data_IF_383582869570
#
_entry.id   IF_383582869570
#
_cell.length_a   1.000
_cell.length_b   1.000
_cell.length_c   1.000
_cell.angle_alpha   90.00
_cell.angle_beta   90.00
_cell.angle_gamma   90.00
#
_symmetry.space_group_name_H-M   'P 1'
#
loop_
_entity.id
_entity.type
_entity.pdbx_description
1 polymer ?
#
# COMPACT_ATOMS: atom_id res chain seq x y z
N UNK A 1 11.14 -9.75 -6.06
CA UNK A 1 12.49 -10.12 -6.58
C UNK A 1 12.96 -11.72 -5.69
N UNK A 2 14.13 -12.56 -6.19
CA UNK A 2 13.95 -13.35 -5.32
C UNK A 2 13.90 -13.71 -4.24
N UNK A 3 14.66 -12.23 -3.19
CA UNK A 3 14.81 -11.98 -1.67
C UNK A 3 13.41 -11.82 -1.02
N UNK A 4 12.40 -11.03 -2.05
CA UNK A 4 10.82 -10.56 -1.84
C UNK A 4 10.38 -11.96 -1.43
N UNK A 5 10.46 -12.65 -2.12
CA UNK A 5 9.63 -14.27 -2.34
C UNK A 5 10.30 -14.67 -1.41
N UNK A 6 11.66 -15.03 -0.69
CA UNK A 6 11.88 -15.78 0.54
C UNK A 6 11.73 -15.32 1.91
N UNK A 7 11.35 -13.59 2.16
CA UNK A 7 10.88 -12.57 2.89
C UNK A 7 9.45 -13.12 2.98
N UNK A 8 8.28 -13.35 1.85
CA UNK A 8 7.47 -13.75 1.61
C UNK A 8 7.23 -15.15 2.60
N UNK A 9 8.15 -16.10 2.00
CA UNK A 9 7.76 -17.19 2.28
C UNK A 9 8.04 -17.64 4.11
N UNK A 10 9.10 -16.81 4.58
CA UNK A 10 9.31 -16.56 5.74
C UNK A 10 8.49 -16.04 7.09
N UNK A 11 7.68 -15.15 6.40
CA UNK A 11 7.24 -13.69 7.98
C UNK A 11 5.65 -14.04 7.21
N UNK A 12 5.34 -14.76 6.01
CA UNK A 12 3.55 -15.07 5.03
C UNK A 12 3.41 -13.61 5.04
N UNK A 13 4.17 -12.67 4.41
CA UNK A 13 3.26 -11.53 4.44
C UNK A 13 4.48 -10.82 3.86
N UNK A 14 3.89 -9.68 3.30
CA UNK A 14 5.26 -8.92 2.30
C UNK A 14 4.07 -7.95 1.56
N UNK A 15 4.54 -6.29 2.25
CA UNK A 15 4.68 -5.14 1.76
C UNK A 15 5.19 -4.47 0.70
N UNK A 16 4.61 -4.33 -0.38
CA UNK A 16 5.24 -3.43 -1.39
C UNK A 16 4.64 -2.54 -2.19
N UNK A 17 5.01 -1.21 -3.29
CA UNK A 17 4.40 -0.91 -3.92
C UNK A 17 4.83 -1.20 -5.24
N UNK A 18 3.79 -0.85 -5.85
CA UNK A 18 3.31 -1.05 -7.46
C UNK A 18 3.30 0.32 -8.55
N UNK A 19 4.02 0.60 -9.47
CA UNK A 19 3.45 2.12 -10.47
C UNK A 19 2.71 1.16 -11.50
N UNK A 20 1.14 1.66 -11.70
CA UNK A 20 0.86 0.84 -13.14
C UNK A 20 1.23 1.82 -13.89
N UNK A 21 2.05 2.48 -14.70
CA UNK A 21 2.87 3.40 -15.64
C UNK A 21 2.70 4.55 -15.05
N UNK A 22 2.30 5.56 -15.90
CA UNK A 22 1.80 6.95 -15.14
C UNK A 22 0.11 6.94 -14.95
N UNK A 23 -0.56 5.98 -14.55
CA UNK A 23 -2.00 5.96 -13.76
C UNK A 23 -2.45 6.06 -12.77
N UNK A 24 -1.64 4.87 -12.18
CA UNK A 24 -1.95 4.73 -10.57
C UNK A 24 -0.64 4.15 -9.60
N UNK A 25 -0.65 4.27 -8.40
CA UNK A 25 0.14 3.59 -7.93
C UNK A 25 -0.59 2.85 -7.11
N UNK A 26 -0.29 1.98 -6.01
CA UNK A 26 -1.11 1.19 -5.54
C UNK A 26 0.25 0.42 -4.86
N UNK A 27 -0.29 0.60 -3.08
CA UNK A 27 0.71 -0.14 -2.22
C UNK A 27 -0.12 -1.44 -1.90
N UNK A 28 0.80 -3.17 -1.97
CA UNK A 28 -0.15 -3.75 -2.17
C UNK A 28 0.57 -5.02 -0.99
N UNK A 29 -0.32 -5.35 -0.32
CA UNK A 29 -0.16 -6.23 0.99
C UNK A 29 -0.56 -7.74 0.36
N UNK A 30 0.57 -8.54 0.19
CA UNK A 30 0.69 -10.32 -0.12
C UNK A 30 0.73 -10.90 1.18
N UNK A 31 -0.46 -11.61 1.58
CA UNK A 31 -0.53 -12.31 2.90
C UNK A 31 -1.16 -13.97 2.69
N UNK A 32 -0.73 -14.85 3.57
CA UNK A 32 -1.84 -15.72 3.64
C UNK A 32 -2.76 -15.67 4.71
N UNK A 33 -3.98 -15.91 3.95
CA UNK A 33 -5.41 -16.09 4.98
C UNK A 33 -5.70 -17.80 5.03
N UNK A 34 -5.98 -17.90 6.02
CA UNK A 34 -6.22 -19.19 6.54
C UNK A 34 -5.27 -20.64 5.69
N UNK A 35 -4.56 -20.53 5.34
CA UNK A 35 -3.55 -21.14 4.49
C UNK A 35 -3.72 -20.69 3.07
N UNK A 36 -4.56 -19.96 2.29
CA UNK A 36 -4.66 -19.49 0.96
C UNK A 36 -3.90 -17.93 1.09
N UNK A 37 -2.74 -17.76 0.16
CA UNK A 37 -2.52 -16.59 -0.51
C UNK A 37 -3.78 -15.54 -0.96
N UNK A 38 -3.36 -14.58 -0.14
CA UNK A 38 -4.40 -13.80 -0.32
C UNK A 38 -3.56 -12.08 -0.30
N UNK A 39 -4.59 -10.98 -1.04
CA UNK A 39 -3.67 -9.73 -1.32
C UNK A 39 -4.74 -8.75 -1.04
N UNK A 40 -4.04 -7.66 -0.69
CA UNK A 40 -5.14 -6.26 -0.15
C UNK A 40 -4.29 -5.36 -1.43
N UNK A 41 -4.96 -4.78 -2.05
CA UNK A 41 -4.57 -3.48 -2.64
C UNK A 41 -5.35 -2.31 -2.46
N UNK A 42 -4.59 -1.04 -2.33
CA UNK A 42 -4.97 -0.07 -1.68
C UNK A 42 -4.33 0.90 -2.89
N UNK A 43 -5.08 1.68 -3.70
CA UNK A 43 -4.96 2.87 -4.76
C UNK A 43 -4.30 4.01 -3.27
N UNK A 44 -2.75 4.38 -4.65
CA UNK A 44 -2.53 5.37 -3.73
C UNK A 44 -2.70 7.08 -4.32
N UNK A 45 -3.19 7.22 -4.07
CA UNK A 45 -3.46 8.80 -4.83
C UNK A 45 -2.25 9.69 -5.68
N UNK A 46 -2.19 10.29 -6.50
CA UNK A 46 -1.33 10.99 -7.42
C UNK A 46 -0.90 11.80 -7.04
N UNK A 47 -2.31 12.78 -6.51
CA UNK A 47 -2.22 14.05 -5.61
C UNK A 47 -2.50 14.00 -4.29
N UNK A 48 -1.38 14.35 -3.46
CA UNK A 48 -0.97 14.02 -2.07
C UNK A 48 -2.31 15.80 -1.50
N UNK A 49 -3.22 15.42 -0.98
CA UNK A 49 -4.81 16.08 -0.67
C UNK A 49 -3.89 17.41 0.37
N UNK A 50 -4.77 18.45 0.31
CA UNK A 50 -4.26 19.75 0.98
C UNK A 50 -5.10 19.37 2.23
N UNK A 51 -4.42 20.11 3.66
CA UNK A 51 -5.13 19.86 5.01
C UNK A 51 -6.56 20.53 5.08
N UNK A 52 -7.24 20.98 4.15
CA UNK A 52 -8.63 21.32 3.96
C UNK A 52 -9.46 20.25 3.19
N UNK A 53 -8.30 19.62 2.45
CA UNK A 53 -8.75 18.81 1.09
C UNK A 53 -9.54 17.07 2.51
N UNK A 54 -8.98 17.29 3.04
CA UNK A 54 -8.39 16.34 4.72
C UNK A 54 -10.08 16.26 5.56
N UNK A 55 -10.56 17.56 5.35
CA UNK A 55 -11.08 18.22 6.73
C UNK A 55 -10.58 18.21 8.20
N UNK A 56 -9.31 18.62 7.82
CA UNK A 56 -8.64 18.14 9.22
C UNK A 56 -9.07 19.34 10.09
N UNK A 57 -8.89 18.72 11.69
CA UNK A 57 -9.08 20.64 12.36
C UNK A 57 -8.45 21.54 12.10
N UNK A 58 -8.66 22.98 12.35
CA UNK A 58 -7.69 24.32 11.89
C UNK A 58 -6.44 24.32 12.86
N UNK A 59 -6.31 23.65 13.98
CA UNK A 59 -5.15 23.02 14.68
C UNK A 59 -3.54 22.60 13.84
N UNK A 60 -4.13 21.42 13.09
CA UNK A 60 -3.07 21.35 12.11
C UNK A 60 -2.71 22.31 10.74
N UNK A 61 -3.44 23.33 10.86
CA UNK A 61 -2.62 24.26 9.17
C UNK A 61 -1.96 25.18 10.01
N UNK A 62 -0.74 24.47 10.34
CA UNK A 62 0.31 25.61 10.88
C UNK A 62 1.40 25.49 9.75
#
# INVERSE_FOLDING_TARGET
TEEQKEKFLQSKSLDFSYTLEDRARFRINVFFQRGVVSSALRLVPSKIPTIEELNLPLILHQ
#
